data_IF_642239631338
#
_entry.id   IF_642239631338
#
_cell.length_a   1.000
_cell.length_b   1.000
_cell.length_c   1.000
_cell.angle_alpha   90.00
_cell.angle_beta   90.00
_cell.angle_gamma   90.00
#
_symmetry.space_group_name_H-M   'P 1'
#
loop_
_entity.id
_entity.type
_entity.pdbx_description
1 polymer ?
#
# COMPACT_ATOMS: atom_id res chain seq x y z
N UNK A 1 -16.04 -5.64 5.63
CA UNK A 1 -15.52 -6.22 4.70
C UNK A 1 -14.46 -5.78 4.26
N UNK A 2 -13.33 -5.97 3.90
CA UNK A 2 -11.48 -5.94 3.96
C UNK A 2 -11.36 -5.47 2.76
N UNK A 3 -11.05 -4.10 2.31
CA UNK A 3 -10.73 -4.25 0.82
C UNK A 3 -9.34 -4.08 0.38
N UNK A 4 -8.30 -5.24 1.39
CA UNK A 4 -7.20 -5.10 1.01
C UNK A 4 -6.82 -6.78 0.91
N UNK A 5 -7.96 -7.15 1.29
CA UNK A 5 -7.98 -9.21 0.49
C UNK A 5 -7.38 -9.45 -0.68
N UNK A 6 -6.47 -10.65 -0.03
CA UNK A 6 -5.74 -11.11 -1.70
C UNK A 6 -6.28 -12.49 -1.98
N UNK A 7 -6.08 -12.53 -3.29
CA UNK A 7 -6.92 -13.53 -3.89
C UNK A 7 -5.37 -14.92 -3.78
N UNK A 8 -5.49 -16.42 -4.73
CA UNK A 8 -4.66 -17.01 -4.47
C UNK A 8 -3.38 -16.72 -4.83
N UNK A 9 -2.66 -15.44 -5.82
CA UNK A 9 -2.06 -15.11 -6.43
C UNK A 9 -1.35 -13.86 -5.77
N UNK A 10 -1.84 -13.61 -4.69
CA UNK A 10 -1.84 -12.32 -4.24
C UNK A 10 -2.14 -10.63 -4.79
N UNK A 11 -3.22 -11.15 -4.93
CA UNK A 11 -3.82 -10.13 -6.38
C UNK A 11 -5.02 -9.53 -4.70
N UNK A 12 -4.61 -8.19 -5.24
CA UNK A 12 -5.99 -7.32 -4.38
C UNK A 12 -6.74 -6.89 -6.14
N UNK A 13 -8.17 -6.74 -5.27
CA UNK A 13 -9.37 -6.66 -6.23
C UNK A 13 -8.47 -4.68 -6.89
N UNK A 14 -7.97 -4.43 -6.41
CA UNK A 14 -7.06 -3.01 -7.45
C UNK A 14 -6.27 -3.47 -8.72
N UNK A 15 -5.43 -4.65 -8.08
CA UNK A 15 -4.97 -5.47 -9.56
C UNK A 15 -5.85 -6.05 -10.49
N UNK A 16 -6.78 -6.14 -10.21
CA UNK A 16 -7.70 -6.64 -11.54
C UNK A 16 -8.79 -5.71 -11.73
N UNK A 17 -9.07 -5.06 -11.44
CA UNK A 17 -9.80 -3.70 -11.78
C UNK A 17 -8.44 -3.11 -12.64
N UNK A 18 -7.14 -2.87 -12.27
CA UNK A 18 -6.44 -1.97 -13.41
C UNK A 18 -5.35 -2.97 -14.46
N UNK A 19 -5.94 -4.24 -14.65
CA UNK A 19 -5.70 -5.22 -15.17
C UNK A 19 -6.70 -5.19 -16.34
N UNK A 20 -8.24 -4.90 -16.15
CA UNK A 20 -9.28 -4.94 -16.75
C UNK A 20 -9.60 -3.45 -17.59
N UNK A 21 -8.44 -2.40 -16.97
CA UNK A 21 -8.95 -0.96 -17.24
C UNK A 21 -10.32 0.03 -16.67
N UNK A 22 -10.77 -1.00 -15.45
CA UNK A 22 -12.05 -0.70 -15.00
C UNK A 22 -11.96 0.50 -14.07
N UNK A 23 -11.91 2.32 -15.07
CA UNK A 23 -11.79 3.14 -14.07
C UNK A 23 -12.28 3.36 -13.19
N UNK A 24 -13.70 3.17 -12.89
CA UNK A 24 -14.95 3.76 -11.96
C UNK A 24 -14.49 2.89 -10.53
N UNK A 25 -13.98 1.67 -11.27
CA UNK A 25 -13.92 0.87 -9.62
C UNK A 25 -12.50 1.00 -9.58
N UNK A 26 -11.04 1.33 -9.82
CA UNK A 26 -10.11 1.98 -9.44
C UNK A 26 -10.31 3.06 -8.82
N UNK A 27 -11.21 4.08 -9.43
CA UNK A 27 -11.26 5.46 -8.36
C UNK A 27 -11.96 4.93 -7.35
N UNK A 28 -13.06 4.48 -7.09
CA UNK A 28 -13.73 4.14 -6.26
C UNK A 28 -12.71 3.04 -5.28
N UNK A 29 -11.83 2.19 -5.30
CA UNK A 29 -10.92 1.55 -4.60
C UNK A 29 -9.88 2.45 -3.86
N UNK A 30 -10.08 3.83 -4.47
CA UNK A 30 -8.62 4.69 -4.23
C UNK A 30 -9.31 5.61 -3.29
N UNK A 31 -10.72 6.02 -3.66
CA UNK A 31 -10.78 7.68 -3.35
C UNK A 31 -11.99 6.86 -2.28
N UNK A 32 -12.44 6.40 -2.30
CA UNK A 32 -13.69 5.52 -1.03
C UNK A 32 -13.27 4.96 0.02
N UNK A 33 -12.37 3.79 -0.64
CA UNK A 33 -11.76 2.66 0.36
C UNK A 33 -10.42 3.03 0.58
N UNK A 34 -9.77 3.70 0.28
CA UNK A 34 -8.64 4.43 0.79
C UNK A 34 -7.53 3.17 0.77
N UNK A 35 -7.22 2.14 -0.29
CA UNK A 35 -6.52 0.64 0.12
C UNK A 35 -4.99 1.43 -0.65
N UNK A 36 -4.14 1.07 0.43
CA UNK A 36 -2.72 0.73 -0.62
C UNK A 36 -2.89 0.82 -2.02
N UNK A 37 -1.95 1.57 -2.55
CA UNK A 37 -1.88 1.41 -4.33
C UNK A 37 -0.43 0.46 -4.23
N UNK A 38 0.24 0.24 -3.65
CA UNK A 38 1.47 -0.54 -3.36
C UNK A 38 1.77 -1.73 -3.57
N UNK A 39 0.65 -2.47 -3.05
CA UNK A 39 0.31 -4.33 -3.05
C UNK A 39 1.13 -4.67 -3.92
N UNK A 40 2.23 -5.87 -4.36
CA UNK A 40 2.61 -6.64 -4.86
C UNK A 40 1.51 -8.10 -5.00
N UNK A 41 1.48 -8.46 -5.88
CA UNK A 41 1.17 -9.67 -6.36
C UNK A 41 2.08 -10.88 -6.57
N UNK A 42 1.80 -12.12 -6.75
CA UNK A 42 2.38 -13.40 -7.13
C UNK A 42 3.87 -13.19 -7.85
N UNK A 43 4.06 -12.58 -8.83
CA UNK A 43 5.11 -11.79 -9.99
C UNK A 43 5.67 -10.77 -9.80
N UNK A 44 4.87 -10.36 -8.51
CA UNK A 44 6.02 -8.58 -8.08
C UNK A 44 5.87 -7.61 -8.81
N UNK A 45 4.78 -7.73 -9.47
CA UNK A 45 3.60 -6.44 -10.16
C UNK A 45 2.90 -6.04 -9.33
N UNK A 46 3.01 -4.63 -9.39
CA UNK A 46 1.89 -3.76 -8.69
C UNK A 46 0.65 -3.62 -9.36
N UNK A 47 -0.53 -2.84 -8.69
CA UNK A 47 -1.80 -2.60 -9.63
C UNK A 47 -1.31 -1.64 -11.04
N UNK A 48 -0.72 -0.52 -10.67
CA UNK A 48 -0.24 0.01 -11.94
C UNK A 48 0.99 -0.48 -12.68
N UNK A 49 1.91 -1.87 -12.72
CA UNK A 49 2.55 -2.53 -13.41
C UNK A 49 1.22 -3.11 -14.48
N UNK A 50 0.32 -3.76 -13.54
CA UNK A 50 -0.76 -4.48 -14.51
C UNK A 50 -1.28 -3.47 -15.47
N UNK A 51 -1.93 -2.28 -15.32
CA UNK A 51 -2.55 -1.59 -15.81
C UNK A 51 -1.39 -0.89 -17.50
N UNK A 52 -0.23 -0.82 -16.70
CA UNK A 52 0.86 -0.55 -18.38
C UNK A 52 0.86 -1.68 -18.55
N UNK A 53 0.94 -3.37 -18.39
CA UNK A 53 1.05 -4.35 -18.91
C UNK A 53 -0.30 -4.39 -19.89
N UNK A 54 -0.91 -4.42 -20.05
CA UNK A 54 -2.24 -4.44 -20.53
C UNK A 54 -2.80 -3.20 -21.42
N UNK A 55 -2.00 -2.05 -21.22
CA UNK A 55 -2.12 -1.05 -21.84
C UNK A 55 -3.16 0.32 -21.66
N UNK A 56 -3.87 0.16 -20.48
CA UNK A 56 -4.85 1.22 -19.82
C UNK A 56 -4.29 2.15 -19.22
N UNK A 57 -3.66 2.96 -20.00
CA UNK A 57 -3.54 4.12 -20.13
C UNK A 57 -3.80 5.52 -18.70
N UNK A 58 -5.15 5.62 -18.83
CA UNK A 58 -6.04 6.20 -17.92
C UNK A 58 -5.77 5.63 -16.58
N UNK A 59 -6.00 4.86 -16.56
CA UNK A 59 -5.77 3.60 -15.34
C UNK A 59 -4.48 4.03 -14.24
N UNK A 60 -3.64 3.97 -15.44
CA UNK A 60 -2.39 4.20 -14.92
C UNK A 60 -2.14 5.35 -14.31
N UNK A 61 -2.19 6.17 -15.00
CA UNK A 61 -2.34 7.66 -14.88
C UNK A 61 -3.51 8.15 -13.04
N UNK A 62 -4.76 7.60 -13.24
CA UNK A 62 -5.11 7.53 -11.67
C UNK A 62 -4.13 7.38 -10.74
N UNK A 63 -3.77 6.00 -10.89
CA UNK A 63 -3.05 5.31 -10.02
C UNK A 63 -1.10 6.18 -9.70
N UNK A 64 -0.95 6.61 -10.93
CA UNK A 64 0.60 7.42 -10.33
C UNK A 64 0.06 8.95 -9.66
N UNK A 65 -0.91 9.36 -10.00
CA UNK A 65 -1.62 10.74 -9.36
C UNK A 65 -1.63 10.10 -7.97
N UNK A 66 -2.39 8.95 -7.76
CA UNK A 66 -2.66 8.46 -5.83
C UNK A 66 -1.43 8.30 -5.37
N UNK A 67 -0.74 7.71 -6.23
CA UNK A 67 0.67 7.38 -5.16
C UNK A 67 1.34 8.28 -4.90
N UNK A 68 1.56 9.75 -5.68
CA UNK A 68 2.20 10.75 -4.95
C UNK A 68 1.84 11.30 -3.93
N UNK A 69 0.23 10.94 -3.67
CA UNK A 69 -0.32 11.42 -2.07
C UNK A 69 -0.80 10.75 -1.24
N UNK A 70 -0.68 9.37 -1.66
CA UNK A 70 -0.73 9.11 -0.48
C UNK A 70 0.12 8.44 0.69
N UNK A 71 -0.60 8.77 1.40
CA UNK A 71 0.16 8.67 2.66
C UNK A 71 -0.52 7.38 3.36
N UNK A 72 0.59 6.28 3.80
CA UNK A 72 -0.08 5.06 4.99
C UNK A 72 -0.47 5.58 6.11
N UNK A 73 -1.74 4.93 6.87
CA UNK A 73 -2.47 5.08 7.76
C UNK A 73 -1.34 5.28 9.02
N UNK A 74 -1.18 5.91 10.00
CA UNK A 74 -0.47 6.67 11.06
C UNK A 74 -0.92 5.21 11.68
N UNK A 75 0.86 4.34 12.23
CA UNK A 75 0.97 3.58 12.53
C UNK A 75 1.42 4.02 13.89
N UNK A 76 1.32 4.87 14.98
CA UNK A 76 2.42 5.64 15.60
C UNK A 76 1.71 5.14 17.09
N UNK A 77 1.71 3.74 17.52
CA UNK A 77 1.84 3.03 18.51
C UNK A 77 2.84 2.89 18.81
N UNK A 78 4.35 3.63 18.48
CA UNK A 78 5.54 3.23 19.27
C UNK A 78 5.51 3.59 20.88
N UNK A 79 4.99 2.64 21.92
CA UNK A 79 4.87 3.21 23.04
C UNK A 79 6.11 3.68 23.72
N UNK A 80 5.50 4.90 24.31
CA UNK A 80 6.43 5.43 25.89
C UNK A 80 6.56 3.99 26.75
N UNK A 81 8.05 3.14 26.42
CA UNK A 81 8.30 2.97 26.73
C UNK A 81 9.95 3.64 27.99
N UNK A 82 9.70 4.65 28.88
CA UNK A 82 10.47 4.71 30.08
C UNK A 82 11.16 3.64 30.12
N UNK A 83 12.84 4.19 29.92
CA UNK A 83 14.19 3.12 30.30
C UNK A 83 14.79 4.45 30.92
N UNK A 84 14.31 4.86 31.86
CA UNK A 84 15.37 5.49 32.94
C UNK A 84 16.38 5.18 33.13
N UNK A 85 17.31 5.81 32.41
CA UNK A 85 19.28 5.99 33.51
C UNK A 85 19.31 4.88 34.13
N UNK A 86 20.64 3.76 33.97
CA UNK A 86 21.68 4.15 34.84
C UNK A 86 22.37 3.71 34.04
N UNK A 87 23.00 4.64 33.71
CA UNK A 87 24.07 5.39 34.83
C UNK A 87 24.74 4.03 35.76
N UNK A 88 26.04 3.48 35.70
CA UNK A 88 26.90 3.07 36.14
C UNK A 88 27.46 1.64 35.87
N UNK A 89 28.79 1.66 35.31
CA UNK A 89 30.25 1.20 35.73
C UNK A 89 31.02 2.11 35.33
N UNK A 90 31.41 3.07 35.47
CA UNK A 90 32.76 3.75 35.44
C UNK A 90 33.31 3.82 37.18
N UNK A 91 34.09 2.81 37.66
CA UNK A 91 34.74 2.96 39.02
C UNK A 91 34.03 1.52 39.83
N UNK A 92 35.10 0.17 39.25
CA UNK A 92 35.74 -0.17 40.58
C UNK A 92 36.62 -1.10 39.93
N UNK A 93 38.14 -1.08 40.18
CA UNK A 93 39.24 -2.09 40.38
C UNK A 93 39.87 -2.63 38.56
#
# INVERSE_FOLDING_TARGET
MDMEQRDYDSRTALHVAAAEGHVEVVKFLLEACKVNPFPKDRWNNTPMDEALHFGHHDVFKILQEYQVQYTPPDNSNNGKENQTVQKNLDGLL
#
